data_IF_739270585957
#
_entry.id   IF_739270585957
#
_cell.length_a   1.000
_cell.length_b   1.000
_cell.length_c   1.000
_cell.angle_alpha   90.00
_cell.angle_beta   90.00
_cell.angle_gamma   90.00
#
_symmetry.space_group_name_H-M   'P 1'
#
loop_
_entity.id
_entity.type
_entity.pdbx_description
1 polymer ?
#
# COMPACT_ATOMS: atom_id res chain seq x y z
N UNK A 1 13.05 14.61 3.86
CA UNK A 1 11.49 13.52 2.95
C UNK A 1 12.26 12.07 2.59
N UNK A 2 11.97 11.20 3.01
CA UNK A 2 12.01 9.96 2.97
C UNK A 2 11.07 9.24 2.36
N UNK A 3 10.99 7.96 1.57
CA UNK A 3 9.98 7.31 0.94
C UNK A 3 9.20 7.94 -0.20
N UNK A 4 10.31 8.64 -1.52
CA UNK A 4 10.14 9.45 -2.73
C UNK A 4 9.08 10.75 -2.57
N UNK A 5 8.95 11.17 -1.27
CA UNK A 5 8.02 12.70 -1.25
C UNK A 5 8.62 13.52 -2.01
N UNK A 6 9.76 13.94 -2.40
CA UNK A 6 10.63 14.95 -2.89
C UNK A 6 10.19 14.72 -4.26
N UNK A 7 10.16 13.66 -5.02
CA UNK A 7 10.20 12.90 -6.35
C UNK A 7 8.13 13.65 -6.49
N UNK A 8 7.54 13.30 -5.38
CA UNK A 8 5.85 13.76 -5.71
C UNK A 8 5.89 14.95 -5.51
N UNK A 9 6.58 15.38 -5.18
CA UNK A 9 6.45 17.01 -4.82
C UNK A 9 6.63 17.48 -6.40
N UNK A 10 7.65 17.54 -6.75
CA UNK A 10 8.75 17.77 -7.88
C UNK A 10 7.63 17.37 -9.12
N UNK A 11 6.74 16.23 -8.76
CA UNK A 11 5.73 16.18 -10.13
C UNK A 11 4.62 16.41 -10.33
N UNK A 12 4.34 17.44 -8.86
CA UNK A 12 3.06 17.98 -8.68
C UNK A 12 3.54 19.56 -9.04
N UNK A 13 5.03 20.04 -9.62
CA UNK A 13 4.99 20.96 -9.70
C UNK A 13 5.85 22.38 -8.32
N UNK A 14 5.80 21.63 -6.77
CA UNK A 14 6.02 21.83 -5.84
C UNK A 14 7.57 22.07 -5.86
N UNK A 15 8.44 23.13 -5.38
CA UNK A 15 9.73 23.27 -5.03
C UNK A 15 9.83 23.16 -3.45
N UNK A 16 11.27 22.28 -2.66
CA UNK A 16 11.11 22.10 -1.83
C UNK A 16 11.74 22.83 -0.82
N UNK A 17 11.96 24.43 -1.50
CA UNK A 17 13.25 25.62 -0.76
C UNK A 17 12.20 26.41 -0.39
N UNK A 18 10.80 25.90 0.80
CA UNK A 18 10.21 26.95 0.74
C UNK A 18 9.30 26.15 2.57
N UNK A 19 8.80 26.70 3.55
CA UNK A 19 8.03 26.23 4.51
C UNK A 19 7.18 25.29 4.14
N UNK A 20 6.90 24.41 5.44
CA UNK A 20 5.83 22.84 5.36
C UNK A 20 4.55 24.02 5.03
N UNK A 21 4.44 25.44 5.44
CA UNK A 21 2.76 25.23 4.90
C UNK A 21 2.85 26.03 3.81
N UNK A 22 3.74 26.53 3.11
CA UNK A 22 4.19 27.00 1.81
C UNK A 22 3.51 25.61 0.73
N UNK A 23 4.28 24.26 1.37
CA UNK A 23 3.70 22.95 0.61
C UNK A 23 2.87 22.41 0.68
N UNK A 24 2.27 22.64 1.79
CA UNK A 24 0.99 22.38 1.85
C UNK A 24 -0.13 23.05 1.03
N UNK A 25 0.36 24.17 0.82
CA UNK A 25 -0.90 25.21 0.00
C UNK A 25 -0.33 25.00 -1.24
N UNK A 26 0.72 24.53 -2.02
CA UNK A 26 0.22 24.62 -2.91
C UNK A 26 0.19 23.13 -3.23
N UNK A 27 0.52 22.12 -2.59
CA UNK A 27 -0.26 20.75 -2.75
C UNK A 27 -1.62 21.22 -3.05
N UNK A 28 -2.63 21.68 -2.22
CA UNK A 28 -3.51 21.77 -1.96
C UNK A 28 -4.18 22.18 -3.27
N UNK A 29 -3.04 23.25 -3.85
CA UNK A 29 -3.82 24.14 -5.42
C UNK A 29 -3.17 23.12 -6.71
N UNK A 30 -2.55 22.23 -6.71
CA UNK A 30 -1.61 21.36 -7.46
C UNK A 30 -2.78 20.40 -7.74
N UNK A 31 -3.66 20.08 -6.63
CA UNK A 31 -4.45 18.55 -6.77
C UNK A 31 -6.23 19.22 -6.97
N UNK A 32 -6.96 18.27 -8.09
CA UNK A 32 -8.44 18.64 -8.22
C UNK A 32 -9.41 18.29 -6.77
N UNK A 33 -10.19 18.89 -6.43
CA UNK A 33 -11.21 18.68 -5.69
C UNK A 33 -11.42 17.17 -5.14
N UNK A 34 -11.59 16.69 -6.44
CA UNK A 34 -12.04 14.67 -6.21
C UNK A 34 -10.77 14.13 -5.57
N UNK A 35 -9.50 14.51 -6.31
CA UNK A 35 -8.00 14.07 -5.51
C UNK A 35 -7.85 14.30 -4.32
N UNK A 36 -8.30 15.06 -4.22
CA UNK A 36 -8.39 15.51 -2.03
C UNK A 36 -9.39 14.89 -1.35
N UNK A 37 -10.67 14.91 -2.15
CA UNK A 37 -11.92 13.94 -1.47
C UNK A 37 -11.57 12.59 -1.68
N UNK A 38 -11.00 11.94 -2.59
CA UNK A 38 -10.64 10.82 -2.30
C UNK A 38 -9.75 10.23 -1.07
N UNK A 39 -8.58 11.30 -1.39
CA UNK A 39 -7.42 11.03 -0.42
C UNK A 39 -7.48 10.94 1.07
N UNK A 40 -8.87 11.99 1.15
CA UNK A 40 -9.17 12.08 2.78
C UNK A 40 -9.97 11.20 2.96
N UNK A 41 -10.92 10.54 2.01
CA UNK A 41 -12.21 9.07 2.34
C UNK A 41 -11.78 7.86 2.47
N UNK A 42 -9.55 8.11 2.00
CA UNK A 42 -9.56 6.88 2.00
C UNK A 42 -9.68 5.54 3.31
N UNK A 43 -10.16 4.83 2.98
CA UNK A 43 -10.22 3.47 3.84
C UNK A 43 -8.83 3.40 5.15
N UNK A 44 -8.32 2.77 6.02
CA UNK A 44 -7.08 2.42 6.65
C UNK A 44 -6.94 0.86 6.45
N UNK A 45 -7.95 0.30 6.13
CA UNK A 45 -8.69 -1.21 5.90
C UNK A 45 -9.29 -1.49 5.31
N UNK A 46 -10.32 -2.78 4.86
CA UNK A 46 -10.98 -2.73 4.34
C UNK A 46 -11.43 -4.62 4.43
N UNK A 47 -12.28 -5.05 4.32
CA UNK A 47 -12.25 -6.24 4.78
C UNK A 47 -13.77 -7.50 3.95
N UNK A 48 -14.02 -7.93 3.37
CA UNK A 48 -14.81 -8.80 2.76
C UNK A 48 -14.67 -10.05 2.79
N UNK A 49 -15.60 -10.58 3.67
CA UNK A 49 -15.40 -12.14 3.72
C UNK A 49 -14.02 -12.55 4.53
N UNK A 50 -13.38 -13.41 3.89
CA UNK A 50 -12.19 -13.84 4.50
C UNK A 50 -10.55 -13.42 3.77
N UNK A 51 -10.59 -12.00 3.44
CA UNK A 51 -10.45 -11.48 2.43
C UNK A 51 -9.98 -9.68 3.51
N UNK A 52 -8.87 -9.68 3.98
CA UNK A 52 -8.66 -8.16 4.56
C UNK A 52 -7.28 -7.54 3.64
N UNK A 53 -7.84 -6.71 3.64
CA UNK A 53 -6.63 -5.70 2.42
C UNK A 53 -6.16 -4.38 3.28
N UNK A 54 -4.77 -4.45 3.79
CA UNK A 54 -4.23 -3.26 4.54
C UNK A 54 -2.99 -2.53 3.44
N UNK A 55 -2.63 -1.61 3.56
CA UNK A 55 -1.00 -1.12 3.02
C UNK A 55 -0.08 -2.47 2.94
N UNK A 56 0.35 -1.92 4.53
CA UNK A 56 1.58 -2.89 5.14
C UNK A 56 1.87 -3.93 5.22
N UNK A 57 0.54 -4.31 6.38
CA UNK A 57 -0.12 -5.72 7.23
C UNK A 57 -0.55 -5.45 8.45
N UNK A 58 -0.13 -6.12 9.09
CA UNK A 58 -1.20 -6.24 10.56
C UNK A 58 -0.44 -7.02 11.53
N UNK A 59 -0.32 -6.47 12.77
CA UNK A 59 0.55 -7.27 14.13
C UNK A 59 -0.40 -8.15 14.59
N UNK A 60 0.35 -9.48 14.54
CA UNK A 60 -0.38 -10.79 14.43
C UNK A 60 -0.68 -10.67 16.24
N UNK A 61 0.06 -9.81 16.94
CA UNK A 61 -0.09 -9.80 18.46
C UNK A 61 -1.84 -9.24 19.20
N UNK A 62 -2.25 -8.52 18.27
CA UNK A 62 -3.47 -7.93 18.27
C UNK A 62 -4.39 -8.89 17.10
N UNK A 63 -5.96 -8.15 17.29
CA UNK A 63 -6.61 -8.22 16.56
C UNK A 63 -7.49 -7.76 15.35
N UNK A 64 -7.35 -7.93 14.38
CA UNK A 64 -7.90 -7.06 12.97
C UNK A 64 -8.16 -5.75 13.05
N UNK A 65 -9.48 -6.28 14.25
CA UNK A 65 -10.20 -4.96 14.52
C UNK A 65 -9.22 -3.84 15.59
N UNK A 66 -8.19 -4.57 16.01
CA UNK A 66 -7.46 -3.17 17.36
C UNK A 66 -6.21 -3.16 16.13
N UNK A 67 -5.94 -3.58 15.05
CA UNK A 67 -4.83 -3.16 14.42
C UNK A 67 -4.41 -1.26 14.65
N UNK A 68 -3.51 -0.65 14.56
CA UNK A 68 -3.11 0.23 14.95
C UNK A 68 -3.04 0.89 13.27
N UNK A 69 -2.92 2.07 13.36
CA UNK A 69 -2.71 2.73 12.05
C UNK A 69 -1.14 2.97 11.69
N UNK A 70 -0.14 2.79 12.66
CA UNK A 70 1.64 2.44 12.27
C UNK A 70 1.61 1.42 11.61
N UNK A 71 0.64 0.12 12.56
CA UNK A 71 0.94 -1.68 11.71
C UNK A 71 0.45 -1.19 10.72
N UNK A 72 -0.92 -0.52 10.26
CA UNK A 72 -1.21 -0.96 9.29
C UNK A 72 -0.52 -0.30 7.59
N UNK A 73 0.23 0.86 8.15
CA UNK A 73 1.02 1.51 7.24
C UNK A 73 2.36 0.89 7.15
N UNK A 74 2.90 0.29 8.08
CA UNK A 74 4.59 0.33 8.34
C UNK A 74 5.22 -0.76 8.99
N UNK A 75 4.62 -1.86 9.25
CA UNK A 75 5.00 -2.85 9.77
C UNK A 75 5.91 -3.62 8.92
N UNK A 76 6.54 -4.21 9.25
CA UNK A 76 7.40 -5.53 8.37
C UNK A 76 7.83 -7.11 8.63
N UNK A 77 8.65 -6.80 9.15
CA UNK A 77 9.44 -8.30 9.99
C UNK A 77 8.41 -9.04 10.80
N UNK A 78 7.62 -8.11 11.86
CA UNK A 78 6.97 -9.04 12.64
C UNK A 78 5.17 -9.26 11.87
N UNK A 79 5.03 -9.32 10.92
CA UNK A 79 3.86 -9.52 9.99
C UNK A 79 4.35 -10.13 8.89
N UNK A 80 5.92 -9.73 8.40
CA UNK A 80 6.27 -10.81 7.02
C UNK A 80 6.20 -12.21 7.44
N UNK A 81 7.36 -12.39 9.07
CA UNK A 81 7.89 -13.72 9.27
C UNK A 81 7.26 -13.49 10.67
N UNK A 82 5.75 -13.53 11.05
CA UNK A 82 5.37 -14.09 12.20
C UNK A 82 6.03 -15.04 13.06
N UNK A 83 5.93 -15.40 14.53
CA UNK A 83 6.11 -17.01 15.19
C UNK A 83 4.70 -17.51 14.93
N UNK A 84 3.31 -16.85 14.67
CA UNK A 84 2.19 -17.06 15.23
C UNK A 84 2.00 -16.21 14.09
N UNK A 85 0.30 -17.16 13.57
CA UNK A 85 -0.71 -16.57 12.95
C UNK A 85 -1.97 -16.63 12.98
N UNK A 86 -2.51 -15.95 13.88
CA UNK A 86 -3.90 -16.12 14.82
C UNK A 86 -5.09 -15.38 13.92
N UNK A 87 -5.46 -15.33 12.91
CA UNK A 87 -6.46 -14.56 11.84
C UNK A 87 -6.29 -15.94 10.73
N UNK A 88 -7.94 -15.99 10.96
CA UNK A 88 -8.40 -16.71 9.73
C UNK A 88 -8.67 -16.22 8.08
N UNK A 89 -8.57 -14.93 8.03
CA UNK A 89 -8.52 -14.10 7.03
C UNK A 89 -6.74 -14.20 6.29
N UNK A 90 -7.44 -14.43 4.77
CA UNK A 90 -5.86 -13.77 3.95
C UNK A 90 -5.71 -12.33 3.97
N UNK A 91 -4.74 -12.18 4.26
CA UNK A 91 -4.00 -10.47 3.92
C UNK A 91 -3.37 -10.12 3.12
N UNK A 92 -4.28 -9.05 2.13
CA UNK A 92 -3.69 -8.64 1.18
C UNK A 92 -2.67 -6.91 1.27
N UNK A 93 -1.85 -7.32 0.87
CA UNK A 93 -1.01 -5.88 1.54
C UNK A 93 -0.06 -5.69 0.03
N UNK A 94 0.88 -4.13 0.45
CA UNK A 94 1.73 -4.00 -0.49
C UNK A 94 3.16 -3.55 0.50
N UNK A 95 3.60 -2.09 0.33
CA UNK A 95 4.31 -1.54 0.98
C UNK A 95 5.75 -2.37 1.52
N UNK A 96 6.05 -3.88 1.14
CA UNK A 96 7.21 -4.22 1.12
C UNK A 96 7.25 -5.23 -0.15
N UNK A 97 8.41 -5.07 -1.10
CA UNK A 97 8.76 -5.37 -2.12
C UNK A 97 9.13 -6.84 -1.42
N UNK A 98 8.66 -8.00 -2.18
CA UNK A 98 9.09 -9.51 -0.88
C UNK A 98 9.84 -9.74 -1.97
N UNK A 99 11.46 -9.59 -2.71
CA UNK A 99 11.86 -9.74 -3.77
C UNK A 99 11.53 -9.74 -5.05
N UNK A 100 13.43 -8.88 -5.12
CA UNK A 100 12.91 -8.62 -6.75
C UNK A 100 12.65 -9.40 -7.89
N UNK A 101 11.62 -10.48 -7.55
CA UNK A 101 11.32 -11.28 -8.73
C UNK A 101 10.18 -10.64 -9.70
N UNK A 102 9.72 -9.53 -9.47
CA UNK A 102 8.84 -8.87 -10.31
C UNK A 102 7.48 -9.76 -10.26
N UNK A 103 6.72 -10.44 -8.80
CA UNK A 103 5.97 -11.37 -9.13
C UNK A 103 5.35 -11.04 -7.77
N UNK A 104 3.73 -11.39 -7.80
CA UNK A 104 3.19 -11.33 -6.41
C UNK A 104 3.80 -12.44 -5.77
N UNK A 105 3.72 -12.29 -4.41
CA UNK A 105 3.87 -13.37 -3.39
C UNK A 105 2.64 -13.91 -2.88
N UNK A 106 2.23 -15.26 -3.04
CA UNK A 106 1.34 -15.70 -2.43
C UNK A 106 1.49 -16.77 -1.24
N UNK A 107 1.02 -16.45 -0.24
CA UNK A 107 1.28 -17.95 0.98
C UNK A 107 -0.08 -18.09 1.72
N UNK A 108 0.29 -18.71 2.65
CA UNK A 108 -1.24 -19.82 3.06
C UNK A 108 -1.92 -18.81 3.62
N UNK A 109 -1.37 -17.63 4.05
CA UNK A 109 -2.34 -16.23 5.03
C UNK A 109 -2.79 -15.05 4.49
N UNK A 110 -1.28 -15.02 3.50
CA UNK A 110 -1.19 -13.34 3.04
C UNK A 110 -0.58 -13.65 1.24
N UNK A 111 -0.92 -12.54 1.11
CA UNK A 111 -0.80 -12.33 -0.48
C UNK A 111 -0.11 -11.07 -0.68
N UNK A 112 1.48 -11.09 -1.11
CA UNK A 112 2.08 -9.74 -1.44
C UNK A 112 1.82 -9.25 -2.87
N UNK A 113 0.96 -7.99 -3.04
CA UNK A 113 1.13 -7.73 -4.53
C UNK A 113 1.76 -6.50 -5.06
N UNK A 114 2.70 -6.05 -3.96
CA UNK A 114 4.37 -5.27 -4.28
C UNK A 114 5.26 -5.40 -5.09
N UNK A 115 5.13 -4.87 -6.44
CA UNK A 115 6.04 -5.55 -7.51
C UNK A 115 7.27 -4.44 -7.10
N UNK A 116 7.06 -2.97 -6.57
CA UNK A 116 8.03 -2.30 -6.53
C UNK A 116 8.40 -1.14 -8.08
N UNK A 117 7.01 -1.05 -8.05
CA UNK A 117 6.99 -0.01 -9.83
C UNK A 117 7.74 0.96 -9.57
N UNK A 118 8.18 1.48 -9.02
CA UNK A 118 9.51 2.80 -8.70
C UNK A 118 10.82 1.61 -9.33
N UNK A 119 11.24 0.51 -9.12
CA UNK A 119 12.10 0.13 -9.40
C UNK A 119 12.28 -0.66 -10.34
N UNK A 120 10.88 -1.56 -10.98
CA UNK A 120 10.40 -2.74 -11.83
C UNK A 120 9.98 -1.99 -12.76
N UNK A 121 9.17 -1.00 -12.64
CA UNK A 121 8.65 -0.54 -13.84
C UNK A 121 7.10 -1.14 -14.06
N UNK A 122 6.95 -2.00 -12.81
CA UNK A 122 5.86 -3.54 -12.72
C UNK A 122 4.89 -3.34 -11.92
N UNK A 123 3.56 -2.39 -11.68
CA UNK A 123 2.72 -2.68 -11.31
C UNK A 123 1.93 -3.38 -11.30
N UNK A 124 0.99 -3.90 -9.77
CA UNK A 124 0.46 -5.28 -9.50
C UNK A 124 -0.84 -4.75 -9.19
N UNK A 125 -1.64 -5.32 -9.50
CA UNK A 125 -3.26 -5.50 -9.10
C UNK A 125 -3.89 -6.77 -8.66
N UNK A 126 -4.34 -7.06 -7.89
CA UNK A 126 -5.33 -8.42 -8.03
C UNK A 126 -6.96 -8.21 -7.99
N UNK A 127 -7.07 -9.12 -8.62
CA UNK A 127 -8.83 -9.01 -9.02
C UNK A 127 -9.33 -10.31 -8.24
N UNK A 128 -10.88 -9.94 -7.45
CA UNK A 128 -11.50 -11.85 -7.34
C UNK A 128 -12.89 -11.34 -7.54
N UNK A 129 -12.99 -13.07 -8.30
CA UNK A 129 -14.54 -12.92 -8.95
C UNK A 129 -15.00 -14.26 -8.18
N UNK A 130 -15.50 -14.14 -7.14
CA UNK A 130 -16.15 -15.71 -6.67
C UNK A 130 -14.92 -15.81 -5.99
N UNK A 131 -14.82 -17.30 -6.32
CA UNK A 131 -13.57 -18.08 -5.69
C UNK A 131 -12.46 -17.93 -6.54
N UNK A 132 -12.52 -17.40 -7.84
CA UNK A 132 -11.32 -17.18 -8.83
C UNK A 132 -10.32 -16.26 -8.15
N UNK A 133 -9.47 -15.90 -8.35
CA UNK A 133 -8.09 -14.64 -8.42
C UNK A 133 -7.47 -14.56 -9.43
N UNK A 134 -7.33 -13.28 -10.05
CA UNK A 134 -6.46 -13.07 -10.64
C UNK A 134 -5.16 -12.10 -10.90
N UNK A 135 -3.95 -11.85 -10.95
CA UNK A 135 -3.21 -10.58 -11.10
C UNK A 135 -3.33 -9.99 -12.45
N UNK A 136 -3.47 -8.89 -12.39
CA UNK A 136 -3.27 -7.80 -13.33
C UNK A 136 -1.67 -7.14 -13.43
N UNK A 137 -1.25 -7.30 -14.10
CA UNK A 137 -0.06 -7.18 -14.03
C UNK A 137 0.24 -5.77 -15.19
N UNK A 138 0.82 -4.42 -15.02
CA UNK A 138 0.87 -3.19 -15.98
C UNK A 138 2.47 -2.48 -16.43
N UNK A 139 2.67 -2.21 -17.49
CA UNK A 139 4.38 -2.30 -17.36
C UNK A 139 3.76 -0.80 -17.96
N UNK A 140 4.59 0.33 -18.00
CA UNK A 140 4.94 1.40 -19.21
C UNK A 140 4.68 0.76 -20.43
N UNK A 141 4.37 1.30 -21.69
CA UNK A 141 4.05 1.27 -23.02
C UNK A 141 5.47 1.32 -23.36
N UNK A 142 6.55 0.54 -24.36
CA UNK A 142 8.06 1.16 -24.70
C UNK A 142 7.66 2.42 -25.79
#
# INVERSE_FOLDING_TARGET
MRNGGKATLSSLGVTTNVTFENVQTKIKKSMTPDIITMLTNMNESFQIGQLFFVHAGVDPRYSLAHQTLESKLWIRDEFLTPITWPFNEVIIHGHTIEHFTKKPKIYNHRIGIDSGVYATDLLTGIEFLGAMMRFIMVQPAD
#
